data_IF_639847841990
#
_entry.id   IF_639847841990
#
_cell.length_a   1.000
_cell.length_b   1.000
_cell.length_c   1.000
_cell.angle_alpha   90.00
_cell.angle_beta   90.00
_cell.angle_gamma   90.00
#
_symmetry.space_group_name_H-M   'P 1'
#
loop_
_entity.id
_entity.type
_entity.pdbx_description
1 polymer ?
#
# COMPACT_ATOMS: atom_id res chain seq x y z
N UNK A 1 6.03 -13.06 1.27
CA UNK A 1 5.77 -13.84 1.40
C UNK A 1 4.94 -14.27 2.75
N UNK A 2 3.74 -14.86 3.02
CA UNK A 2 3.41 -15.15 4.82
C UNK A 2 3.45 -16.68 4.79
N UNK A 3 4.56 -17.06 5.33
CA UNK A 3 4.40 -18.58 5.82
C UNK A 3 3.60 -18.83 7.12
N UNK A 4 3.12 -19.75 6.98
CA UNK A 4 2.29 -19.88 8.57
C UNK A 4 2.80 -21.64 8.76
N UNK A 5 3.12 -22.46 8.14
CA UNK A 5 3.29 -24.02 8.34
C UNK A 5 3.91 -23.78 9.43
N UNK A 6 4.35 -23.50 10.38
CA UNK A 6 4.32 -23.93 11.96
C UNK A 6 3.37 -23.25 12.82
N UNK A 7 2.71 -23.18 13.04
CA UNK A 7 1.62 -22.19 13.62
C UNK A 7 1.96 -21.11 14.25
N UNK A 8 3.07 -20.58 13.92
CA UNK A 8 3.66 -18.95 13.78
C UNK A 8 3.31 -18.13 12.51
N UNK A 9 3.76 -16.99 12.32
CA UNK A 9 3.51 -15.86 11.15
C UNK A 9 4.99 -15.70 11.22
N UNK A 10 5.66 -16.32 9.65
CA UNK A 10 6.85 -15.70 9.40
C UNK A 10 6.97 -14.85 8.05
N UNK A 11 7.30 -13.52 7.69
CA UNK A 11 7.83 -12.82 6.80
C UNK A 11 8.78 -13.23 5.98
N UNK A 12 8.60 -13.47 4.80
CA UNK A 12 10.37 -13.81 3.79
C UNK A 12 9.95 -13.03 2.70
N UNK A 13 11.04 -12.42 2.52
CA UNK A 13 11.01 -10.87 1.59
C UNK A 13 11.23 -11.81 0.36
N UNK A 14 10.59 -11.42 -0.67
CA UNK A 14 10.41 -11.69 -2.14
C UNK A 14 11.79 -11.37 -2.83
N UNK A 15 12.57 -10.60 -2.42
CA UNK A 15 14.04 -10.44 -2.96
C UNK A 15 14.57 -11.36 -2.45
N UNK A 16 14.36 -12.14 -1.43
CA UNK A 16 15.53 -13.69 -1.15
C UNK A 16 15.69 -15.28 -1.69
N UNK A 17 14.47 -14.75 -3.03
CA UNK A 17 13.97 -15.97 -3.52
C UNK A 17 13.62 -15.32 -5.50
N UNK A 18 13.38 -14.14 -5.43
CA UNK A 18 13.68 -13.39 -7.00
C UNK A 18 14.44 -12.34 -7.13
N UNK A 19 15.04 -12.57 -8.28
CA UNK A 19 15.76 -11.47 -8.64
C UNK A 19 15.09 -10.51 -9.47
N UNK A 20 14.66 -9.45 -8.41
CA UNK A 20 13.84 -8.01 -8.87
C UNK A 20 14.46 -7.38 -9.88
N UNK A 21 16.16 -6.95 -9.60
CA UNK A 21 16.29 -6.14 -10.49
C UNK A 21 16.50 -6.67 -12.14
N UNK A 22 17.13 -7.91 -12.47
CA UNK A 22 17.06 -8.70 -13.63
C UNK A 22 15.32 -8.35 -14.31
N UNK A 23 14.75 -8.96 -13.17
CA UNK A 23 13.08 -8.94 -13.53
C UNK A 23 12.53 -7.56 -13.91
N UNK A 24 12.97 -6.48 -13.51
CA UNK A 24 12.59 -5.16 -13.60
C UNK A 24 13.38 -4.69 -15.00
N UNK A 25 14.36 -4.51 -15.01
CA UNK A 25 15.49 -4.51 -15.71
C UNK A 25 14.39 -5.24 -17.33
N UNK A 26 14.10 -6.69 -17.23
CA UNK A 26 13.98 -7.52 -18.61
C UNK A 26 12.08 -6.88 -18.68
N UNK A 27 11.63 -6.29 -17.61
CA UNK A 27 9.79 -5.87 -18.03
C UNK A 27 10.55 -4.35 -18.69
N UNK A 28 11.42 -3.72 -18.40
CA UNK A 28 11.85 -2.34 -19.02
C UNK A 28 12.12 -2.92 -20.68
N UNK A 29 13.05 -3.55 -20.87
CA UNK A 29 13.65 -4.02 -21.98
C UNK A 29 11.91 -4.21 -22.66
N UNK A 30 10.87 -4.92 -22.30
CA UNK A 30 9.70 -5.93 -23.35
C UNK A 30 8.62 -4.52 -23.66
N UNK A 31 8.86 -3.69 -22.99
CA UNK A 31 8.00 -2.63 -22.73
C UNK A 31 8.52 -1.38 -23.84
N UNK A 32 10.09 -1.43 -24.21
CA UNK A 32 10.88 -0.62 -25.04
C UNK A 32 10.32 -1.27 -26.37
N UNK A 33 10.74 -2.88 -26.42
CA UNK A 33 10.40 -2.92 -27.20
C UNK A 33 8.71 -3.30 -27.54
N UNK A 34 8.20 -3.68 -27.24
CA UNK A 34 6.55 -2.91 -27.84
C UNK A 34 6.13 -1.71 -28.34
N UNK A 35 7.13 -0.59 -27.34
CA UNK A 35 6.61 0.75 -27.60
C UNK A 35 7.49 1.34 -29.49
N UNK A 36 8.77 0.28 -29.56
CA UNK A 36 9.12 0.34 -31.21
C UNK A 36 8.17 -0.55 -32.09
N UNK A 37 6.77 -1.13 -32.25
CA UNK A 37 6.18 -1.24 -32.59
C UNK A 37 5.95 -3.10 -32.58
N UNK A 38 6.73 -3.72 -31.60
CA UNK A 38 6.59 -5.37 -31.63
C UNK A 38 5.38 -5.93 -31.13
N UNK A 39 4.75 -6.42 -31.74
CA UNK A 39 3.92 -7.64 -31.42
C UNK A 39 3.06 -7.52 -29.78
N UNK A 40 2.45 -7.15 -29.37
CA UNK A 40 2.32 -7.57 -27.77
C UNK A 40 2.05 -9.01 -27.70
N UNK A 41 1.50 -9.81 -28.47
CA UNK A 41 1.10 -10.97 -28.30
C UNK A 41 2.73 -12.03 -28.14
N UNK A 42 3.68 -11.45 -28.99
CA UNK A 42 5.13 -12.22 -28.86
C UNK A 42 5.16 -11.59 -27.58
N UNK A 43 5.46 -10.15 -27.17
CA UNK A 43 5.94 -9.85 -25.82
C UNK A 43 5.14 -10.34 -24.79
N UNK A 44 4.22 -10.77 -24.48
CA UNK A 44 3.27 -11.39 -23.30
C UNK A 44 3.99 -12.83 -23.67
N UNK A 45 4.22 -13.72 -24.82
CA UNK A 45 4.79 -15.26 -24.55
C UNK A 45 6.21 -15.30 -24.21
N UNK A 46 6.36 -14.12 -24.54
CA UNK A 46 8.25 -14.44 -24.25
C UNK A 46 8.14 -14.08 -22.94
N UNK A 47 7.85 -12.91 -22.06
CA UNK A 47 7.67 -12.95 -20.80
C UNK A 47 6.79 -14.06 -19.67
N UNK A 48 5.83 -14.27 -20.49
CA UNK A 48 5.35 -16.01 -19.90
C UNK A 48 6.21 -16.55 -19.78
N UNK A 49 7.05 -17.18 -20.47
CA UNK A 49 8.38 -18.15 -20.87
C UNK A 49 9.63 -17.67 -19.98
N UNK A 50 9.98 -16.35 -19.98
CA UNK A 50 11.02 -15.76 -19.00
C UNK A 50 11.07 -15.93 -17.67
N UNK A 51 9.90 -15.46 -17.40
CA UNK A 51 9.55 -15.12 -15.94
C UNK A 51 10.09 -16.09 -14.93
N UNK A 52 9.80 -17.08 -15.22
CA UNK A 52 10.38 -18.36 -13.77
C UNK A 52 12.16 -18.30 -14.07
N UNK A 53 13.26 -17.61 -15.06
CA UNK A 53 14.18 -17.50 -14.73
C UNK A 53 14.93 -16.73 -13.75
N UNK A 54 13.85 -15.74 -13.37
CA UNK A 54 14.54 -14.61 -12.62
C UNK A 54 14.11 -15.16 -11.03
N UNK A 55 13.09 -16.91 -10.95
CA UNK A 55 12.81 -17.13 -9.27
C UNK A 55 13.98 -18.05 -9.13
N UNK A 56 14.45 -18.27 -7.74
CA UNK A 56 15.19 -19.04 -7.62
C UNK A 56 14.56 -20.52 -6.77
N UNK A 57 14.67 -21.17 -7.33
CA UNK A 57 13.51 -22.47 -6.85
C UNK A 57 13.64 -22.91 -5.77
N UNK A 58 15.33 -23.16 -5.55
CA UNK A 58 15.60 -23.15 -4.75
C UNK A 58 15.35 -23.11 -2.86
N UNK A 59 15.18 -21.63 -3.25
CA UNK A 59 14.85 -20.78 -1.90
C UNK A 59 13.72 -20.32 -2.16
N UNK A 60 12.80 -20.92 -2.99
CA UNK A 60 11.42 -20.42 -3.20
C UNK A 60 10.51 -21.39 -1.67
N UNK A 61 9.53 -20.74 -1.08
CA UNK A 61 9.09 -21.83 -0.30
C UNK A 61 8.20 -22.66 -1.55
N UNK A 62 8.21 -24.00 -0.41
CA UNK A 62 7.50 -25.20 -1.29
C UNK A 62 5.89 -24.72 -1.60
N UNK A 63 5.34 -24.52 -1.05
CA UNK A 63 3.59 -24.17 -1.36
C UNK A 63 3.63 -22.93 -1.88
N UNK A 64 4.77 -22.81 -2.48
CA UNK A 64 4.59 -21.61 -3.22
C UNK A 64 5.23 -21.93 -4.83
N UNK A 65 4.29 -21.63 -6.22
CA UNK A 65 4.77 -21.90 -7.52
C UNK A 65 4.42 -20.44 -7.95
N UNK A 66 5.39 -19.11 -8.07
CA UNK A 66 5.30 -18.19 -8.20
C UNK A 66 5.10 -17.87 -9.74
N UNK A 67 6.12 -18.70 -10.27
CA UNK A 67 6.30 -18.44 -11.64
C UNK A 67 4.80 -18.84 -12.59
N UNK A 68 4.01 -19.49 -12.23
CA UNK A 68 3.13 -19.69 -12.82
C UNK A 68 2.02 -19.03 -12.30
N UNK A 69 1.78 -18.51 -10.93
CA UNK A 69 1.34 -17.14 -10.55
C UNK A 69 1.75 -15.97 -11.62
N UNK A 70 3.01 -15.34 -11.66
CA UNK A 70 3.09 -14.62 -12.63
C UNK A 70 2.68 -14.80 -14.21
N UNK A 71 2.94 -16.14 -14.43
CA UNK A 71 2.43 -16.34 -15.91
C UNK A 71 1.24 -16.19 -15.69
N UNK A 72 0.24 -16.66 -15.15
CA UNK A 72 -1.03 -16.43 -15.30
C UNK A 72 -1.54 -14.75 -15.16
N UNK A 73 -0.84 -13.66 -14.40
CA UNK A 73 -1.03 -12.42 -14.09
C UNK A 73 -1.03 -12.08 -16.00
N UNK A 74 -0.10 -12.58 -16.26
CA UNK A 74 0.73 -11.94 -17.73
C UNK A 74 -0.67 -12.22 -18.58
N UNK A 75 -1.09 -13.03 -18.90
CA UNK A 75 -1.90 -13.83 -19.61
C UNK A 75 -3.01 -13.52 -19.76
N UNK A 76 -4.13 -13.89 -18.41
CA UNK A 76 -5.13 -13.44 -18.05
C UNK A 76 -5.66 -12.00 -17.83
N UNK A 77 -4.75 -11.26 -17.21
CA UNK A 77 -4.95 -9.86 -17.06
C UNK A 77 -6.11 -9.60 -16.03
N UNK A 78 -6.90 -9.99 -15.14
CA UNK A 78 -7.65 -10.13 -14.42
C UNK A 78 -7.41 -10.33 -12.61
N UNK A 79 -8.22 -9.13 -12.31
CA UNK A 79 -8.68 -9.61 -10.79
C UNK A 79 -8.18 -10.81 -10.18
N UNK A 80 -8.71 -11.56 -10.42
CA UNK A 80 -8.75 -13.21 -10.30
C UNK A 80 -7.23 -13.65 -10.08
N UNK A 81 -6.94 -13.78 -10.99
CA UNK A 81 -5.03 -13.59 -11.08
C UNK A 81 -4.42 -13.16 -10.41
N UNK A 82 -4.46 -11.49 -10.21
CA UNK A 82 -3.59 -10.92 -9.55
C UNK A 82 -4.14 -10.99 -8.21
N UNK A 83 -5.47 -11.11 -7.25
CA UNK A 83 -5.44 -11.95 -6.29
C UNK A 83 -5.38 -12.88 -5.19
N UNK A 84 -4.55 -13.97 -6.77
CA UNK A 84 -3.84 -15.03 -6.10
C UNK A 84 -2.15 -14.80 -5.35
N UNK A 85 -2.21 -14.11 -6.14
CA UNK A 85 -0.47 -12.99 -5.21
C UNK A 85 -0.67 -12.58 -4.03
N UNK A 86 -2.00 -11.67 -4.05
CA UNK A 86 -2.21 -10.95 -2.56
C UNK A 86 -2.67 -12.03 -1.49
N UNK A 87 -2.60 -12.92 -1.73
CA UNK A 87 -3.93 -13.42 -0.75
C UNK A 87 -1.94 -14.26 -0.10
N UNK A 88 -0.81 -14.29 -1.06
CA UNK A 88 -0.08 -15.05 -0.35
C UNK A 88 1.53 -14.35 -0.08
N UNK A 89 1.28 -12.84 -0.73
CA UNK A 89 2.20 -11.97 -0.10
C UNK A 89 1.91 -10.52 0.19
N UNK A 90 1.64 -9.86 1.25
CA UNK A 90 1.95 -8.93 1.68
C UNK A 90 2.67 -7.87 1.50
N UNK A 91 2.05 -6.82 0.93
CA UNK A 91 2.90 -5.20 0.71
C UNK A 91 3.29 -4.57 1.82
N UNK A 92 4.50 -4.65 1.86
CA UNK A 92 4.82 -3.41 2.86
C UNK A 92 6.03 -2.58 2.59
N UNK A 93 5.06 -1.50 2.07
CA UNK A 93 6.05 -0.23 1.84
C UNK A 93 5.84 0.97 2.61
N UNK A 94 7.33 1.56 2.87
CA UNK A 94 7.55 2.91 3.64
C UNK A 94 7.60 4.12 2.53
N UNK A 95 7.14 5.35 2.84
CA UNK A 95 7.33 6.47 2.24
C UNK A 95 7.27 7.50 3.27
N UNK A 96 8.53 8.37 2.95
CA UNK A 96 8.82 9.40 4.02
C UNK A 96 7.25 10.52 3.38
N UNK A 97 6.46 10.99 4.54
CA UNK A 97 5.52 12.46 4.31
C UNK A 97 6.59 13.25 3.24
N UNK A 98 6.19 14.49 2.69
CA UNK A 98 6.73 15.34 2.70
C UNK A 98 6.40 16.52 3.70
N UNK A 99 6.32 17.54 3.21
CA UNK A 99 6.62 19.03 4.05
C UNK A 99 6.77 20.22 3.07
N UNK A 100 6.01 21.17 3.41
CA UNK A 100 6.44 22.34 2.34
C UNK A 100 8.07 22.61 1.71
N UNK A 101 9.34 22.23 2.91
CA UNK A 101 10.32 22.21 1.97
C UNK A 101 10.85 21.41 1.15
N UNK A 102 10.03 20.04 0.85
CA UNK A 102 10.69 18.96 0.35
C UNK A 102 9.72 17.91 -0.48
N UNK A 103 8.58 18.92 -0.65
CA UNK A 103 6.64 19.54 -1.64
C UNK A 103 8.06 18.50 -3.13
N UNK A 104 7.74 17.72 -3.87
CA UNK A 104 8.00 17.07 -4.64
C UNK A 104 6.47 16.75 -6.02
N UNK A 105 6.00 17.40 -6.82
CA UNK A 105 5.38 17.45 -7.81
C UNK A 105 4.96 16.51 -8.89
N UNK A 106 6.42 15.70 -8.97
CA UNK A 106 5.68 14.36 -9.51
C UNK A 106 5.52 13.20 -8.69
N UNK A 107 6.18 13.33 -7.31
CA UNK A 107 5.25 12.38 -6.71
C UNK A 107 4.08 12.33 -6.33
N UNK A 108 3.26 13.81 -6.45
CA UNK A 108 2.00 14.18 -5.76
C UNK A 108 1.13 13.11 -7.30
N UNK A 109 1.58 13.45 -8.84
CA UNK A 109 0.88 12.98 -10.01
C UNK A 109 0.81 11.59 -9.83
N UNK A 110 2.08 10.97 -9.39
CA UNK A 110 1.97 9.53 -8.86
C UNK A 110 1.41 8.80 -7.37
N UNK A 111 0.26 9.70 -6.57
CA UNK A 111 0.29 9.32 -5.76
C UNK A 111 -1.10 8.11 -5.81
N UNK A 112 -0.82 7.05 -4.90
CA UNK A 112 -1.87 6.26 -4.81
C UNK A 112 -2.84 6.59 -3.23
N UNK A 113 -3.06 7.61 -2.95
CA UNK A 113 -3.47 7.90 -2.01
C UNK A 113 -4.61 9.41 -2.20
N UNK A 114 -5.80 9.32 -1.81
CA UNK A 114 -6.62 10.45 -2.43
C UNK A 114 -7.84 11.24 -0.95
N UNK A 115 -7.89 11.99 -1.17
CA UNK A 115 -8.85 12.62 -0.55
C UNK A 115 -10.13 13.00 -1.61
N UNK A 116 -11.47 12.09 -1.21
CA UNK A 116 -12.61 12.98 -2.00
C UNK A 116 -12.70 14.02 -1.20
N UNK A 117 -13.05 15.07 -1.76
CA UNK A 117 -13.99 16.74 -1.40
C UNK A 117 -15.82 16.39 -1.54
N UNK A 118 -16.22 17.08 -0.79
CA UNK A 118 -17.73 17.05 -0.87
C UNK A 118 -17.94 17.91 -1.92
N UNK A 119 -17.26 18.60 -2.78
CA UNK A 119 -18.07 19.06 -4.27
C UNK A 119 -16.76 18.27 -5.13
N UNK A 120 -16.64 17.14 -5.01
CA UNK A 120 -16.10 15.98 -5.68
C UNK A 120 -15.28 16.06 -6.31
N UNK A 121 -13.84 17.05 -5.86
CA UNK A 121 -12.76 17.01 -6.21
C UNK A 121 -11.70 15.85 -5.73
N UNK A 122 -10.53 15.24 -6.30
CA UNK A 122 -10.31 14.33 -5.57
C UNK A 122 -8.57 14.89 -5.65
N UNK A 123 -7.47 15.01 -4.58
CA UNK A 123 -7.02 15.79 -4.05
C UNK A 123 -5.59 14.38 -3.45
N UNK A 124 -4.79 14.44 -3.86
CA UNK A 124 -3.74 13.61 -3.54
C UNK A 124 -3.38 14.05 -2.48
N UNK A 125 -3.09 12.77 -1.46
CA UNK A 125 -2.75 12.89 0.53
C UNK A 125 -2.11 14.38 0.80
N UNK A 126 -0.41 14.45 -0.12
CA UNK A 126 0.01 15.42 0.16
C UNK A 126 -0.12 16.78 -0.13
N UNK A 127 -0.77 16.75 -1.38
CA UNK A 127 -1.50 18.37 -1.88
C UNK A 127 -2.23 18.71 -0.53
N UNK A 128 -3.46 17.81 -0.02
CA UNK A 128 -4.21 17.91 1.02
C UNK A 128 -3.47 18.59 2.58
N UNK A 129 -2.59 17.58 2.88
CA UNK A 129 -2.01 17.85 3.94
C UNK A 129 -0.97 18.57 4.23
N UNK A 130 -0.14 18.81 2.60
CA UNK A 130 1.36 19.82 3.28
C UNK A 130 1.11 21.36 2.90
N UNK A 131 -0.07 21.59 1.90
CA UNK A 131 -0.66 22.63 1.22
C UNK A 131 -1.94 23.08 2.07
N UNK A 132 -2.77 22.62 3.25
CA UNK A 132 -4.01 23.12 3.74
C UNK A 132 -4.60 24.30 3.28
N UNK A 133 -3.78 25.14 3.17
CA UNK A 133 -4.78 26.52 2.78
C UNK A 133 -4.81 26.42 1.44
N UNK A 134 -4.75 25.72 0.82
CA UNK A 134 -4.75 25.85 -0.57
C UNK A 134 -5.99 24.76 -0.90
N UNK A 135 -6.15 23.43 -0.46
CA UNK A 135 -6.73 22.78 -0.68
C UNK A 135 -8.12 22.63 0.55
N UNK A 136 -7.23 22.33 1.64
CA UNK A 136 -8.11 21.11 2.86
C UNK A 136 -8.95 22.24 3.67
N UNK A 137 -8.63 23.71 3.81
CA UNK A 137 -8.89 24.41 4.68
C UNK A 137 -10.33 25.10 4.01
N UNK A 138 -10.35 25.63 2.74
CA UNK A 138 -11.58 26.60 2.09
C UNK A 138 -12.10 25.12 1.62
N UNK A 139 -12.28 24.15 1.37
CA UNK A 139 -13.26 23.04 1.51
C UNK A 139 -14.01 22.92 2.82
N UNK A 140 -13.23 22.31 3.74
CA UNK A 140 -13.50 22.57 5.33
C UNK A 140 -14.46 23.60 5.61
N UNK A 141 -13.84 24.92 5.18
CA UNK A 141 -14.79 26.19 5.69
C UNK A 141 -15.83 25.98 5.08
N UNK A 142 -15.91 26.00 3.92
CA UNK A 142 -16.64 25.88 2.61
C UNK A 142 -18.22 25.09 3.31
N UNK A 143 -18.06 23.06 3.44
CA UNK A 143 -18.86 22.70 3.77
C UNK A 143 -19.06 22.24 5.72
N UNK A 144 -18.10 23.25 6.36
CA UNK A 144 -18.66 23.16 7.48
C UNK A 144 -19.66 23.90 8.28
N UNK A 145 -20.37 23.34 9.55
CA UNK A 145 -21.72 23.69 9.73
C UNK A 145 -20.93 24.12 11.30
N UNK A 146 -21.62 24.66 11.96
CA UNK A 146 -21.46 25.50 13.48
C UNK A 146 -21.63 24.09 14.48
N UNK A 147 -21.08 24.18 15.51
CA UNK A 147 -21.09 23.02 16.25
C UNK A 147 -22.68 23.11 16.86
N UNK A 148 -23.55 24.23 16.78
CA UNK A 148 -24.65 24.04 17.12
C UNK A 148 -25.56 23.54 16.60
N UNK A 149 -25.44 23.41 14.90
CA UNK A 149 -26.19 22.72 14.00
C UNK A 149 -25.80 21.70 14.04
N UNK A 150 -24.60 21.13 14.60
CA UNK A 150 -24.40 19.92 14.26
C UNK A 150 -24.56 19.17 15.95
N UNK A 151 -24.59 19.59 16.94
CA UNK A 151 -25.24 19.90 18.04
C UNK A 151 -26.69 18.79 17.95
N UNK A 152 -27.36 19.60 17.07
CA UNK A 152 -28.74 19.57 16.62
C UNK A 152 -28.89 18.30 15.99
N UNK A 153 -27.91 18.22 14.85
CA UNK A 153 -28.23 16.94 13.86
C UNK A 153 -27.76 15.50 14.80
N UNK A 154 -26.90 16.01 15.36
CA UNK A 154 -26.08 14.73 16.32
C UNK A 154 -26.04 14.75 17.45
N UNK A 155 -27.17 14.87 18.47
CA UNK A 155 -27.40 15.02 19.73
C UNK A 155 -26.43 14.08 20.66
N UNK A 156 -25.33 14.27 21.41
CA UNK A 156 -24.40 13.37 22.32
C UNK A 156 -22.97 13.30 22.17
N UNK A 157 -22.68 13.76 20.52
CA UNK A 157 -21.66 13.88 20.00
C UNK A 157 -20.60 14.95 20.03
N UNK A 158 -21.13 15.90 20.74
CA UNK A 158 -19.89 17.02 21.25
C UNK A 158 -19.92 17.31 22.83
N UNK A 159 -18.75 17.33 23.25
CA UNK A 159 -18.14 17.27 24.44
C UNK A 159 -17.39 16.19 24.73
N UNK A 160 -17.37 16.34 26.39
CA UNK A 160 -16.08 15.22 26.62
C UNK A 160 -17.02 13.61 26.17
N UNK A 161 -17.94 13.54 25.55
CA UNK A 161 -17.90 12.04 25.73
C UNK A 161 -17.70 11.58 23.74
N UNK A 162 -17.22 12.72 23.17
CA UNK A 162 -17.05 12.79 21.76
C UNK A 162 -15.27 12.30 21.79
N UNK A 163 -14.56 12.68 22.89
CA UNK A 163 -13.13 12.40 22.75
C UNK A 163 -13.02 11.08 23.71
N UNK A 164 -12.03 10.48 22.63
CA UNK A 164 -11.43 9.33 22.77
C UNK A 164 -10.47 9.47 23.92
N UNK A 165 -10.54 8.88 25.20
CA UNK A 165 -9.60 9.08 26.45
C UNK A 165 -9.49 7.54 26.66
N UNK A 166 -7.70 7.79 26.23
CA UNK A 166 -7.06 6.70 26.29
C UNK A 166 -7.09 6.04 27.60
N UNK A 167 -6.90 4.46 28.17
CA UNK A 167 -6.93 3.98 29.65
C UNK A 167 -5.79 3.57 29.46
N UNK A 168 -4.65 4.35 29.66
CA UNK A 168 -3.23 4.08 29.86
C UNK A 168 -2.80 2.98 30.90
N UNK A 169 -3.55 3.22 31.68
CA UNK A 169 -3.28 1.86 32.98
C UNK A 169 -3.87 1.05 32.82
N UNK A 170 -4.52 0.32 31.77
CA UNK A 170 -5.77 -1.24 30.82
C UNK A 170 -4.41 -1.21 30.15
N UNK A 171 -3.94 -0.54 29.38
CA UNK A 171 -3.14 -0.78 27.67
C UNK A 171 -1.45 -1.20 28.79
N UNK A 172 -0.89 -0.65 29.45
CA UNK A 172 -0.04 -0.75 30.26
C UNK A 172 0.25 -2.45 31.22
N UNK A 173 -1.40 -2.83 31.76
CA UNK A 173 -1.00 -3.92 31.99
C UNK A 173 -1.07 -4.84 31.43
N UNK A 174 -1.66 -4.76 30.26
CA UNK A 174 -1.46 -5.68 29.24
C UNK A 174 -0.40 -6.35 28.54
N UNK A 175 -0.02 -7.97 28.72
CA UNK A 175 1.07 -8.35 28.13
C UNK A 175 1.71 -8.41 26.83
N UNK A 176 1.13 -7.91 26.00
CA UNK A 176 1.59 -7.24 24.77
C UNK A 176 2.18 -6.08 24.89
N UNK A 177 1.81 -5.29 25.92
CA UNK A 177 2.51 -3.72 25.99
C UNK A 177 3.43 -3.71 26.72
N UNK A 178 3.75 -4.65 27.98
CA UNK A 178 5.12 -5.07 28.98
C UNK A 178 5.83 -5.62 27.79
N UNK A 179 5.68 -6.70 27.12
CA UNK A 179 6.58 -7.85 25.47
C UNK A 179 7.06 -6.50 24.68
N UNK A 180 6.62 -5.38 24.11
CA UNK A 180 6.80 -4.56 23.36
C UNK A 180 8.14 -3.18 24.18
N UNK A 181 7.45 -3.29 24.98
CA UNK A 181 8.45 -1.82 25.81
C UNK A 181 8.90 -2.70 27.03
N UNK A 182 9.49 -3.70 26.88
CA UNK A 182 10.34 -4.57 27.80
C UNK A 182 11.68 -3.54 28.23
N UNK A 183 12.05 -3.40 27.03
CA UNK A 183 13.68 -2.52 26.86
C UNK A 183 13.55 -1.13 26.75
N UNK A 184 12.18 -0.80 26.96
CA UNK A 184 12.13 1.27 27.26
C UNK A 184 11.33 1.49 28.77
N UNK A 185 11.38 0.19 29.78
CA UNK A 185 10.49 0.39 30.87
C UNK A 185 11.57 -0.15 31.61
N UNK A 186 12.12 1.31 32.25
CA UNK A 186 12.76 1.04 33.91
C UNK A 186 12.18 0.43 34.96
#
# INVERSE_FOLDING_TARGET
YLDKSNGGLRFIPITSFVDVEGLSEYLREKTAEMEKGRSRHMVMLELARKLSNYIDKEKQPKDLNLGKILTNIILRRSYGALSTFHYKFNYLGMMHFMDPYNYDVERVMRCGVHYVTPDMNVVPFCTFNVLPELYRDNVQKEFSISLEEWSRLKPGTVGDRSKYKRDVKKLASGETYKKTYEGFLD
#
